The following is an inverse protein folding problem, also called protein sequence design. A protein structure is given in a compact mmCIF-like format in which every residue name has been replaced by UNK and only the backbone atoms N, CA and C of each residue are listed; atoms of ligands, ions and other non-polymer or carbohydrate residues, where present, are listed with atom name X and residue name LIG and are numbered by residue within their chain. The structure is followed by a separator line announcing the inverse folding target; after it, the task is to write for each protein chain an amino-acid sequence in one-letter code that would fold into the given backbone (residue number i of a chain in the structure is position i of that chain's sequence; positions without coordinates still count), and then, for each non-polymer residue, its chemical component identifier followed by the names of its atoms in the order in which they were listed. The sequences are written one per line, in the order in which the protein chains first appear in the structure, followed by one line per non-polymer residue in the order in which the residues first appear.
data_IF_016397739089
#
_entry.id   IF_016397739089
#
_cell.length_a   1.000
_cell.length_b   1.000
_cell.length_c   1.000
_cell.angle_alpha   90.00
_cell.angle_beta   90.00
_cell.angle_gamma   90.00
#
_symmetry.space_group_name_H-M   'P 1'
#
loop_
_entity.id
_entity.type
_entity.pdbx_description
1 polymer ?
#
# COMPACT_ATOMS: atom_id res chain seq x y z
N UNK A 1 -16.35 15.78 -50.08
CA UNK A 1 -14.68 15.07 -50.40
C UNK A 1 -14.71 14.19 -49.28
N UNK A 2 -14.28 12.50 -50.16
CA UNK A 2 -14.57 11.20 -49.62
C UNK A 2 -12.77 11.20 -49.67
N UNK A 3 -12.09 10.36 -48.86
CA UNK A 3 -11.36 9.44 -48.58
C UNK A 3 -11.42 8.85 -47.28
N UNK A 4 -11.54 7.42 -47.94
CA UNK A 4 -11.96 6.57 -46.62
C UNK A 4 -10.57 5.98 -46.86
N UNK A 5 -9.68 5.97 -46.06
CA UNK A 5 -8.82 5.29 -45.59
C UNK A 5 -8.87 3.73 -44.35
N UNK A 6 -9.16 2.93 -45.18
CA UNK A 6 -9.12 1.55 -45.04
C UNK A 6 -7.88 1.14 -44.50
N UNK A 7 -7.63 1.39 -43.10
CA UNK A 7 -6.18 0.43 -42.72
C UNK A 7 -7.02 -0.80 -42.59
N UNK A 8 -6.64 -1.73 -43.11
CA UNK A 8 -6.66 -3.45 -42.74
C UNK A 8 -5.45 -3.88 -42.18
N UNK A 9 -5.37 -3.99 -40.80
CA UNK A 9 -4.09 -4.66 -40.42
C UNK A 9 -4.84 -6.00 -39.86
N UNK A 10 -4.21 -6.95 -40.47
CA UNK A 10 -4.56 -8.78 -40.48
C UNK A 10 -4.18 -9.01 -39.10
N UNK A 11 -5.45 -9.47 -38.51
CA UNK A 11 -5.19 -10.58 -37.66
C UNK A 11 -3.88 -11.69 -37.95
N UNK A 12 -3.00 -11.63 -37.36
CA UNK A 12 -1.67 -12.27 -37.30
C UNK A 12 -1.80 -13.42 -35.90
N UNK A 13 -3.00 -14.61 -35.86
CA UNK A 13 -2.80 -15.42 -35.23
C UNK A 13 -1.22 -16.16 -34.78
N UNK A 14 -0.63 -15.81 -33.94
CA UNK A 14 0.67 -16.75 -33.76
C UNK A 14 0.30 -17.81 -32.52
N UNK A 15 -0.24 -18.90 -33.53
CA UNK A 15 -0.53 -20.14 -32.41
C UNK A 15 0.42 -20.54 -31.66
N UNK A 16 0.94 -19.92 -30.24
CA UNK A 16 2.16 -20.27 -29.18
C UNK A 16 0.89 -21.86 -28.60
N UNK A 17 1.90 -22.58 -29.83
CA UNK A 17 1.62 -24.26 -29.36
C UNK A 17 2.73 -24.42 -27.69
N UNK A 18 2.29 -24.41 -26.62
CA UNK A 18 3.34 -24.91 -26.16
C UNK A 18 2.56 -25.72 -25.20
N UNK A 19 3.16 -27.08 -25.50
CA UNK A 19 2.40 -28.34 -24.58
C UNK A 19 3.55 -28.09 -23.55
N UNK A 20 3.16 -28.16 -22.39
CA UNK A 20 4.15 -28.56 -21.26
C UNK A 20 3.11 -29.65 -20.19
N UNK A 21 3.30 -30.80 -20.69
CA UNK A 21 2.41 -31.56 -19.55
C UNK A 21 4.08 -31.88 -18.58
N UNK A 22 4.14 -31.26 -17.43
CA UNK A 22 4.99 -31.67 -16.12
C UNK A 22 4.47 -31.46 -15.14
N UNK A 23 3.84 -32.85 -14.89
CA UNK A 23 4.32 -34.17 -14.09
C UNK A 23 5.50 -33.65 -13.05
N UNK A 24 4.78 -33.62 -11.54
CA UNK A 24 4.92 -33.76 -10.17
C UNK A 24 6.50 -33.44 -10.01
N UNK A 25 6.93 -31.94 -9.63
CA UNK A 25 8.18 -31.66 -8.94
C UNK A 25 8.04 -30.57 -8.39
N UNK A 26 8.44 -30.72 -7.25
CA UNK A 26 8.30 -29.53 -6.36
C UNK A 26 8.59 -28.43 -7.16
N UNK A 27 8.14 -26.74 -7.45
CA UNK A 27 8.60 -26.21 -8.26
C UNK A 27 9.77 -25.23 -7.80
N UNK A 28 10.86 -25.00 -8.69
CA UNK A 28 11.88 -24.51 -8.28
C UNK A 28 11.44 -23.01 -7.84
N UNK A 29 11.70 -22.40 -6.71
CA UNK A 29 11.49 -21.43 -6.64
C UNK A 29 12.66 -20.22 -6.59
N UNK A 30 12.87 -18.94 -7.03
CA UNK A 30 14.13 -18.04 -6.90
C UNK A 30 13.58 -17.02 -6.30
N UNK A 31 14.92 -16.23 -5.77
CA UNK A 31 14.67 -14.93 -4.76
C UNK A 31 14.90 -13.91 -5.90
N UNK A 32 14.17 -12.98 -5.64
CA UNK A 32 13.85 -11.54 -6.33
C UNK A 32 15.63 -11.00 -5.91
N UNK A 33 16.61 -10.70 -6.43
CA UNK A 33 17.82 -9.85 -5.51
C UNK A 33 17.07 -8.28 -5.41
N UNK A 34 15.89 -7.95 -5.53
CA UNK A 34 16.25 -6.34 -5.07
C UNK A 34 14.68 -6.79 -4.09
N UNK A 35 14.30 -7.37 -3.63
CA UNK A 35 13.64 -7.50 -2.13
C UNK A 35 13.44 -8.92 -1.81
N UNK A 36 14.00 -10.01 -2.10
CA UNK A 36 14.24 -11.36 -1.08
C UNK A 36 13.42 -12.25 -1.51
N UNK A 37 11.79 -11.96 -1.73
CA UNK A 37 10.89 -13.02 -2.45
C UNK A 37 10.93 -13.54 -3.31
N UNK A 38 10.67 -15.10 -3.09
CA UNK A 38 10.89 -16.18 -3.91
C UNK A 38 9.17 -16.94 -5.41
N UNK A 39 10.02 -16.57 -5.78
CA UNK A 39 8.99 -16.68 -7.16
C UNK A 39 9.14 -17.79 -8.00
N UNK A 40 8.17 -18.76 -8.94
CA UNK A 40 8.51 -19.44 -9.49
C UNK A 40 9.25 -18.55 -11.28
N UNK A 41 10.15 -18.81 -11.74
CA UNK A 41 10.90 -18.57 -13.03
C UNK A 41 10.02 -17.47 -13.70
N UNK A 42 8.70 -17.69 -14.48
CA UNK A 42 7.64 -16.87 -15.23
C UNK A 42 7.49 -16.00 -14.65
N UNK A 43 7.15 -16.35 -13.67
CA UNK A 43 6.63 -15.02 -12.20
C UNK A 43 7.91 -13.95 -12.03
N UNK A 44 8.60 -14.74 -12.04
CA UNK A 44 10.12 -13.95 -11.28
C UNK A 44 10.65 -12.55 -12.69
N UNK A 45 10.47 -13.45 -13.59
CA UNK A 45 10.42 -12.36 -14.70
C UNK A 45 9.37 -10.87 -14.83
N UNK A 46 8.66 -11.17 -14.77
CA UNK A 46 7.57 -10.46 -14.53
C UNK A 46 7.68 -9.21 -13.03
N UNK A 47 8.23 -9.74 -12.27
CA UNK A 47 8.61 -9.07 -10.80
C UNK A 47 9.01 -8.31 -10.88
N UNK A 48 10.86 -8.71 -11.25
CA UNK A 48 11.65 -8.13 -11.09
C UNK A 48 11.55 -6.73 -11.85
N UNK A 49 10.91 -6.78 -12.87
CA UNK A 49 10.35 -5.45 -13.60
C UNK A 49 9.49 -4.54 -12.81
N UNK A 50 8.75 -4.97 -12.08
CA UNK A 50 7.86 -3.86 -11.08
C UNK A 50 8.91 -3.75 -9.80
N UNK A 51 9.25 -5.05 -9.46
CA UNK A 51 9.96 -4.55 -8.22
C UNK A 51 11.21 -3.95 -7.97
N UNK A 52 11.80 -3.88 -9.24
CA UNK A 52 13.08 -2.54 -9.20
C UNK A 52 12.11 -1.25 -9.32
N UNK A 53 11.03 -0.97 -9.84
CA UNK A 53 10.30 0.23 -9.92
C UNK A 53 9.64 0.96 -9.08
N UNK A 54 9.44 -0.17 -7.70
CA UNK A 54 8.83 -0.01 -6.88
C UNK A 54 9.93 0.63 -5.87
N UNK A 55 11.10 -0.06 -5.86
CA UNK A 55 11.91 -0.03 -4.84
C UNK A 55 12.84 1.73 -5.12
N UNK A 56 12.73 2.20 -6.26
CA UNK A 56 13.24 3.07 -7.30
C UNK A 56 12.67 4.29 -6.58
N UNK A 57 10.85 4.13 -6.87
CA UNK A 57 10.02 5.25 -6.40
C UNK A 57 9.78 5.37 -5.23
N UNK A 58 10.12 5.91 -4.01
CA UNK A 58 9.74 6.44 -2.80
C UNK A 58 8.24 6.96 -3.10
N UNK A 59 7.86 6.21 -3.06
CA UNK A 59 6.16 6.50 -2.35
C UNK A 59 5.79 7.83 -1.63
N UNK A 60 4.98 8.69 -2.12
CA UNK A 60 5.02 9.66 -0.73
C UNK A 60 4.41 8.71 -0.14
N UNK A 61 4.20 9.37 1.37
CA UNK A 61 3.42 9.31 2.31
C UNK A 61 1.91 9.25 2.17
N UNK A 62 1.29 8.64 1.89
CA UNK A 62 -0.26 9.20 2.38
C UNK A 62 -0.45 9.29 3.73
N UNK A 63 -1.41 10.64 3.13
CA UNK A 63 -1.54 11.20 4.66
C UNK A 63 -3.34 11.46 4.65
N UNK A 64 -3.47 10.37 5.42
CA UNK A 64 -5.03 9.90 5.59
C UNK A 64 -5.82 11.36 6.11
N UNK A 65 -4.95 12.29 6.82
CA UNK A 65 -6.18 13.66 7.46
C UNK A 65 -6.08 14.25 5.90
N UNK A 66 -5.36 14.14 5.05
CA UNK A 66 -5.25 15.06 3.76
C UNK A 66 -6.55 14.35 3.19
N UNK A 67 -6.34 13.41 2.58
CA UNK A 67 -7.25 12.66 1.75
C UNK A 67 -8.58 12.79 2.13
N UNK A 68 -8.99 12.48 3.53
CA UNK A 68 -10.67 12.79 4.30
C UNK A 68 -10.96 14.66 3.90
N UNK A 69 -9.92 15.02 3.75
CA UNK A 69 -10.31 16.68 3.46
C UNK A 69 -10.58 17.28 2.19
N UNK A 70 -9.83 16.36 1.10
CA UNK A 70 -9.90 16.24 -0.02
C UNK A 70 -11.28 16.49 -0.50
N UNK A 71 -11.96 17.16 -1.22
CA UNK A 71 -13.28 17.85 -2.17
C UNK A 71 -14.31 18.03 -0.64
N UNK A 72 -13.95 18.77 0.55
CA UNK A 72 -14.92 19.21 1.63
C UNK A 72 -14.35 20.69 1.63
N UNK A 73 -15.51 20.97 2.25
CA UNK A 73 -15.12 22.82 2.71
C UNK A 73 -14.31 23.31 3.60
N UNK A 74 -14.02 22.14 4.09
CA UNK A 74 -12.81 22.00 5.15
C UNK A 74 -10.97 22.05 4.64
N UNK A 75 -11.30 21.42 3.05
CA UNK A 75 -9.83 21.53 2.69
C UNK A 75 -9.13 23.17 2.65
N UNK A 76 -10.09 24.45 2.59
CA UNK A 76 -9.68 25.36 2.42
C UNK A 76 -9.30 26.10 3.68
N UNK A 77 -9.40 25.29 5.14
CA UNK A 77 -9.22 25.42 6.23
C UNK A 77 -7.57 24.84 6.84
N UNK A 78 -7.43 23.85 6.02
CA UNK A 78 -6.45 23.09 6.70
C UNK A 78 -5.21 23.71 6.17
N UNK A 79 -4.92 24.53 4.95
CA UNK A 79 -3.87 25.03 4.84
C UNK A 79 -4.32 26.72 5.41
N UNK A 80 -4.36 26.77 6.23
CA UNK A 80 -4.58 28.36 6.74
C UNK A 80 -3.81 28.36 7.55
N UNK A 81 -3.48 27.04 8.82
CA UNK A 81 -2.59 26.65 10.07
C UNK A 81 -0.97 26.77 9.30
N UNK A 82 -0.30 27.44 9.51
CA UNK A 82 0.87 27.65 9.25
C UNK A 82 2.03 27.64 10.77
N UNK A 83 0.83 27.85 11.82
CA UNK A 83 1.67 28.04 13.12
C UNK A 83 2.26 26.61 14.11
N UNK A 84 1.47 26.07 13.39
CA UNK A 84 1.45 24.39 14.69
C UNK A 84 2.80 23.28 14.06
N UNK A 85 3.10 23.69 13.29
CA UNK A 85 4.37 23.05 12.55
C UNK A 85 5.52 23.05 13.01
N UNK A 86 5.83 24.07 13.31
CA UNK A 86 7.06 24.40 13.73
C UNK A 86 7.27 24.11 15.23
N UNK A 87 6.20 23.49 16.27
CA UNK A 87 6.55 23.22 17.59
C UNK A 87 5.79 21.95 17.80
N UNK A 88 6.43 21.11 17.08
CA UNK A 88 5.53 19.61 17.32
C UNK A 88 7.16 18.54 16.63
N UNK A 89 8.28 19.25 16.84
CA UNK A 89 9.45 17.99 17.09
C UNK A 89 9.72 17.57 18.91
N UNK A 90 9.12 18.72 19.29
CA UNK A 90 8.99 18.23 20.91
C UNK A 90 7.88 18.85 21.23
N UNK A 91 6.68 17.63 21.79
CA UNK A 91 5.67 17.52 22.13
C UNK A 91 4.43 17.35 21.57
N UNK A 92 3.52 17.02 21.82
CA UNK A 92 2.36 16.22 21.87
C UNK A 92 1.55 15.78 20.58
N UNK A 93 1.96 14.27 20.50
CA UNK A 93 0.25 13.23 20.35
C UNK A 93 0.68 12.18 21.35
N UNK A 94 0.56 13.37 22.94
CA UNK A 94 -0.10 12.80 23.88
C UNK A 94 -1.61 12.48 23.48
N UNK A 95 -1.86 11.07 22.85
CA UNK A 95 -3.52 10.91 23.20
C UNK A 95 -3.86 10.86 24.91
N UNK A 96 -4.49 12.24 24.99
CA UNK A 96 -4.91 12.27 26.39
C UNK A 96 -6.04 11.03 27.40
N UNK A 97 -5.57 10.01 26.71
CA UNK A 97 -6.02 8.90 27.17
C UNK A 97 -4.42 8.42 27.32
N UNK A 98 -3.82 8.57 28.75
CA UNK A 98 -2.84 8.16 29.67
C UNK A 98 -3.00 6.95 29.59
N UNK A 99 -1.88 5.76 29.38
CA UNK A 99 -2.39 4.52 29.79
C UNK A 99 -2.90 4.31 31.45
N UNK A 100 -2.27 5.16 32.25
CA UNK A 100 -2.57 5.08 33.48
C UNK A 100 -4.00 5.52 34.17
N UNK A 101 -4.67 6.47 33.21
CA UNK A 101 -5.95 7.07 33.56
C UNK A 101 -7.17 5.66 33.15
N UNK A 102 -7.17 4.96 31.84
CA UNK A 102 -7.99 3.60 31.87
C UNK A 102 -7.31 2.49 32.33
N UNK A 103 -6.25 2.50 33.02
CA UNK A 103 -6.03 1.06 33.92
C UNK A 103 -6.57 1.42 34.86
N UNK A 104 -6.28 2.53 35.51
CA UNK A 104 -7.37 2.76 36.93
C UNK A 104 -8.88 2.76 36.93
N UNK A 105 -9.35 3.10 35.79
CA UNK A 105 -10.76 2.91 35.81
C UNK A 105 -10.92 1.42 36.03
N UNK A 106 -9.91 0.64 35.25
CA UNK A 106 -10.49 -0.64 35.05
C UNK A 106 -10.23 -1.68 36.20
N UNK A 107 -9.19 -0.55 36.74
CA UNK A 107 -8.94 -1.55 38.15
C UNK A 107 -9.75 -0.91 39.05
N UNK A 108 -10.97 -0.08 39.20
CA UNK A 108 -12.01 0.48 40.10
C UNK A 108 -13.03 -0.91 39.82
N UNK A 109 -12.78 -0.70 38.03
CA UNK A 109 -14.41 -1.59 38.08
C UNK A 109 -14.05 -3.06 38.23
N UNK A 110 -12.89 -3.60 38.64
CA UNK A 110 -12.89 -4.92 39.08
C UNK A 110 -12.53 -5.02 40.44
N UNK A 111 -12.42 -4.40 41.34
CA UNK A 111 -12.63 -4.25 42.82
C UNK A 111 -13.86 -4.52 43.21
N UNK A 112 -14.83 -3.36 42.03
CA UNK A 112 -16.44 -3.41 42.40
C UNK A 112 -17.21 -4.51 41.97
N UNK A 113 -16.38 -5.12 40.70
CA UNK A 113 -16.91 -7.08 40.60
C UNK A 113 -16.77 -8.19 41.38
N UNK A 114 -15.40 -7.79 42.13
CA UNK A 114 -15.26 -9.15 43.02
C UNK A 114 -15.07 -8.95 44.02
N UNK A 115 -17.15 -9.00 44.61
CA UNK A 115 -17.24 -9.06 46.58
C UNK A 115 -16.29 -9.75 46.97
N UNK A 116 -15.58 -9.83 47.78
CA UNK A 116 -15.31 -10.84 49.36
C UNK A 116 -15.55 -11.72 49.33
#
# INVERSE_FOLDING_TARGET
MKVMTSVKTTKKSKKIKLKKEAAEKEPILFACGSCGRTFLPEVLAKHTKVCEKTLMKKRKTFDSSKQRLQGTELEVYANLTPIIKNKKKDEAVKTKTSPAKWKEKQADLVKTVQPT
#
